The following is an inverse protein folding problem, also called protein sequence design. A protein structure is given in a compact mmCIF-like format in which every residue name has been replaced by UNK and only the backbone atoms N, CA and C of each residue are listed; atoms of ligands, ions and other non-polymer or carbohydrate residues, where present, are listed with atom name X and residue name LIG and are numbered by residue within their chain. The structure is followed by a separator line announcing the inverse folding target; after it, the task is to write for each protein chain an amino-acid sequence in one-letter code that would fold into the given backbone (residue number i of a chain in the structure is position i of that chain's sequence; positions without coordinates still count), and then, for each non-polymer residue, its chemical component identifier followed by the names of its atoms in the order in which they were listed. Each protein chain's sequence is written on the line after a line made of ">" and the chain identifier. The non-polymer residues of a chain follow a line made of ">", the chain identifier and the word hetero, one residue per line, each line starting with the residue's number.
data_IF_173256530759
#
_entry.id   IF_173256530759
#
_cell.length_a   1.000
_cell.length_b   1.000
_cell.length_c   1.000
_cell.angle_alpha   90.00
_cell.angle_beta   90.00
_cell.angle_gamma   90.00
#
_symmetry.space_group_name_H-M   'P 1'
#
loop_
_entity.id
_entity.type
_entity.pdbx_description
1 polymer ?
#
# COMPACT_ATOMS: atom_id res chain seq x y z
N UNK A 1 2.71 -13.24 -6.69
CA UNK A 1 2.30 -11.78 -6.53
C UNK A 1 2.80 -11.19 -8.03
N UNK A 2 1.95 -10.58 -8.48
CA UNK A 2 2.53 -9.70 -9.57
C UNK A 2 3.56 -8.51 -8.89
N UNK A 3 3.60 -7.53 -10.13
CA UNK A 3 4.38 -6.09 -10.26
C UNK A 3 3.34 -5.18 -9.98
N UNK A 4 2.29 -5.38 -10.47
CA UNK A 4 0.86 -4.82 -10.18
C UNK A 4 0.40 -4.78 -8.33
N UNK A 5 0.02 -5.91 -8.25
CA UNK A 5 -0.19 -6.31 -6.54
C UNK A 5 0.88 -5.58 -5.42
N UNK A 6 2.18 -5.21 -5.98
CA UNK A 6 3.29 -4.71 -5.05
C UNK A 6 2.91 -3.30 -5.11
N UNK A 7 2.94 -2.71 -6.90
CA UNK A 7 2.87 -1.18 -6.76
C UNK A 7 1.15 -0.75 -5.91
N UNK A 8 0.31 -1.40 -6.07
CA UNK A 8 -0.56 -1.58 -5.28
C UNK A 8 -0.91 -1.39 -3.88
N UNK A 9 -0.14 -2.02 -3.25
CA UNK A 9 -0.01 -2.23 -1.63
C UNK A 9 1.33 -0.92 -1.81
N UNK A 10 2.03 -1.00 -2.37
CA UNK A 10 3.51 0.38 -2.00
C UNK A 10 2.50 1.82 -1.99
N UNK A 11 1.39 2.05 -2.97
CA UNK A 11 0.59 3.99 -2.84
C UNK A 11 -0.39 3.17 -1.99
N UNK A 12 -1.10 2.02 -1.26
CA UNK A 12 -1.98 1.92 -0.10
C UNK A 12 -1.34 2.59 1.02
N UNK A 13 -0.12 1.84 1.30
CA UNK A 13 0.46 2.55 2.57
C UNK A 13 1.03 3.96 2.37
N UNK A 14 1.69 4.52 1.24
CA UNK A 14 1.55 6.02 1.13
C UNK A 14 -0.23 6.60 1.13
N UNK A 15 -1.09 6.19 0.93
CA UNK A 15 -2.24 6.84 1.38
C UNK A 15 -2.96 6.87 2.79
N UNK A 16 -2.37 5.51 3.32
CA UNK A 16 -2.74 5.22 4.74
C UNK A 16 -2.26 6.31 5.52
N UNK A 17 -0.43 6.45 5.26
CA UNK A 17 0.34 7.65 5.62
C UNK A 17 -0.27 8.72 5.53
N UNK A 18 -0.85 9.35 4.38
CA UNK A 18 -1.39 10.89 4.14
C UNK A 18 -2.59 10.85 4.86
N UNK A 19 -3.40 9.93 4.73
CA UNK A 19 -4.82 9.90 5.74
C UNK A 19 -4.65 10.60 7.06
N UNK A 20 -3.78 9.20 7.62
CA UNK A 20 -3.24 9.21 9.26
C UNK A 20 -2.53 10.58 9.42
N UNK A 21 -1.66 11.21 8.66
CA UNK A 21 -1.41 12.74 9.01
C UNK A 21 -1.77 13.70 8.49
N UNK A 22 -3.01 14.00 7.95
CA UNK A 22 -3.97 14.62 7.40
C UNK A 22 -4.77 14.86 8.91
N UNK A 23 -5.60 13.74 9.38
CA UNK A 23 -6.17 13.24 10.61
C UNK A 23 -5.26 13.87 11.80
N UNK A 24 -4.20 13.84 11.99
CA UNK A 24 -3.52 14.64 12.57
C UNK A 24 -2.95 16.04 12.66
N UNK A 25 -3.29 16.39 11.78
CA UNK A 25 -2.73 18.10 11.59
C UNK A 25 -1.79 18.05 11.52
N UNK A 26 -0.75 17.31 10.86
CA UNK A 26 0.54 17.34 10.31
C UNK A 26 1.21 17.55 8.64
N UNK A 27 -0.04 17.53 7.70
CA UNK A 27 0.43 17.87 6.32
C UNK A 27 -1.37 18.63 6.09
N UNK A 28 -1.21 19.06 5.40
CA UNK A 28 -2.85 19.71 4.50
C UNK A 28 -2.75 19.38 2.87
N UNK A 29 -3.13 19.51 2.71
CA UNK A 29 -3.99 19.16 0.98
C UNK A 29 -2.67 20.18 0.12
N UNK A 30 -2.79 21.05 0.99
CA UNK A 30 -2.12 21.77 0.14
C UNK A 30 -0.23 21.39 -0.23
N UNK A 31 0.03 20.77 1.12
CA UNK A 31 1.17 20.62 1.32
C UNK A 31 1.70 19.54 0.01
N UNK A 32 0.46 18.33 0.03
CA UNK A 32 0.70 17.31 -0.70
C UNK A 32 0.77 17.50 -2.04
N UNK A 33 0.18 18.57 -2.71
CA UNK A 33 0.10 19.64 -4.04
C UNK A 33 1.02 19.59 -4.51
N UNK A 34 2.14 20.76 -3.61
CA UNK A 34 3.26 21.48 -3.63
C UNK A 34 4.30 20.46 -3.97
N UNK A 35 4.04 19.15 -3.05
CA UNK A 35 5.59 18.35 -3.42
C UNK A 35 5.43 17.35 -4.49
N UNK A 36 4.74 17.61 -5.38
CA UNK A 36 4.05 16.56 -7.11
C UNK A 36 5.54 16.45 -7.61
N UNK A 37 6.47 17.30 -7.63
CA UNK A 37 7.39 17.75 -8.81
C UNK A 37 8.86 18.07 -7.92
N UNK A 38 9.17 17.87 -6.59
CA UNK A 38 10.59 18.49 -6.36
C UNK A 38 10.90 17.67 -4.97
N UNK A 39 12.42 16.67 -5.46
CA UNK A 39 12.54 15.83 -5.01
C UNK A 39 14.50 16.75 -4.82
N UNK A 40 14.19 17.93 -3.28
CA UNK A 40 15.45 18.67 -3.38
C UNK A 40 16.16 18.07 -2.11
N UNK A 41 14.95 16.92 -1.03
CA UNK A 41 15.91 15.95 -0.22
C UNK A 41 15.15 15.27 -0.06
N UNK A 42 15.47 14.38 1.26
CA UNK A 42 14.50 13.15 1.61
C UNK A 42 13.20 13.76 2.23
N UNK A 43 13.01 15.02 2.64
CA UNK A 43 11.77 14.60 3.32
C UNK A 43 10.73 15.55 1.82
N UNK A 44 11.19 15.74 1.19
CA UNK A 44 10.59 16.20 -0.18
C UNK A 44 10.08 15.17 -0.82
N UNK A 45 11.27 14.33 -1.03
CA UNK A 45 10.71 12.98 -1.80
C UNK A 45 10.05 12.08 -0.88
N UNK A 46 10.10 11.92 0.29
CA UNK A 46 8.42 11.09 0.84
C UNK A 46 7.32 12.12 0.77
N UNK A 47 7.44 13.37 0.57
CA UNK A 47 6.08 14.17 0.58
C UNK A 47 5.47 14.05 -0.96
N UNK A 48 6.50 13.84 -1.86
CA UNK A 48 6.26 13.57 -3.04
C UNK A 48 5.60 11.93 -3.69
N UNK A 49 6.15 11.26 -2.42
CA UNK A 49 5.74 9.17 -2.69
C UNK A 49 3.89 9.84 -2.09
N UNK A 50 4.08 10.50 -0.93
CA UNK A 50 2.48 10.97 -0.46
C UNK A 50 1.39 11.08 -1.48
N UNK A 51 2.08 12.11 -1.94
CA UNK A 51 1.24 12.54 -3.47
C UNK A 51 1.25 11.72 -4.21
N UNK A 52 1.51 10.71 -4.47
CA UNK A 52 1.89 10.07 -6.13
C UNK A 52 0.87 8.84 -5.77
N UNK A 53 0.97 8.11 -4.50
CA UNK A 53 0.74 7.19 -3.60
C UNK A 53 -0.71 6.78 -3.68
N UNK A 54 -1.38 8.34 -3.17
CA UNK A 54 -2.84 9.09 -3.31
C UNK A 54 -3.47 9.16 -4.54
N UNK A 55 -2.58 9.12 -5.77
CA UNK A 55 -2.88 9.58 -6.73
C UNK A 55 -2.95 8.13 -7.60
N UNK A 56 -1.86 7.38 -7.15
CA UNK A 56 -1.76 5.91 -8.56
C UNK A 56 -2.20 5.06 -7.43
N UNK A 57 -3.03 4.69 -6.59
CA UNK A 57 -3.78 4.06 -5.50
C UNK A 57 -4.87 3.77 -6.26
N UNK A 58 -6.26 4.92 -6.35
CA UNK A 58 -7.14 4.62 -7.69
C UNK A 58 -7.27 4.25 -9.01
N UNK A 59 -6.53 4.45 -10.06
CA UNK A 59 -6.33 3.94 -10.73
C UNK A 59 -5.84 2.35 -10.62
N UNK A 60 -4.96 2.22 -9.75
CA UNK A 60 -4.50 0.41 -9.71
C UNK A 60 -5.48 -0.40 -8.90
N UNK A 61 -6.16 0.31 -7.96
CA UNK A 61 -7.32 -0.71 -7.79
C UNK A 61 -8.60 -0.47 -8.35
N UNK A 62 -8.46 0.30 -9.64
CA UNK A 62 -9.70 0.28 -10.28
C UNK A 62 -9.69 -1.10 -11.21
N UNK A 63 -8.56 -1.55 -11.47
CA UNK A 63 -7.93 -2.40 -12.18
C UNK A 63 -7.92 -3.57 -11.56
N UNK A 64 -7.32 -3.84 -10.10
CA UNK A 64 -7.50 -5.12 -9.89
C UNK A 64 -8.69 -5.81 -9.27
N UNK A 65 -9.99 -4.35 -9.28
CA UNK A 65 -11.34 -4.75 -9.03
C UNK A 65 -11.75 -5.39 -10.35
N UNK A 66 -11.54 -4.79 -11.40
CA UNK A 66 -11.98 -5.45 -12.60
C UNK A 66 -11.03 -6.76 -13.46
N UNK A 67 -10.16 -7.29 -12.63
CA UNK A 67 -9.32 -8.17 -12.98
C UNK A 67 -10.08 -9.15 -11.92
N UNK A 68 -10.07 -8.80 -11.33
CA UNK A 68 -11.30 -9.61 -10.24
C UNK A 68 -12.63 -10.21 -11.02
N UNK A 69 -13.33 -9.51 -11.03
CA UNK A 69 -14.86 -9.37 -11.50
C UNK A 69 -14.66 -10.58 -12.94
N UNK A 70 -13.90 -9.67 -14.16
CA UNK A 70 -13.77 -10.26 -15.23
C UNK A 70 -13.03 -11.69 -15.39
N UNK A 71 -11.77 -11.42 -14.67
CA UNK A 71 -11.01 -12.54 -15.00
C UNK A 71 -11.34 -13.64 -13.95
N UNK A 72 -11.48 -13.67 -12.87
CA UNK A 72 -11.14 -14.47 -11.99
C UNK A 72 -12.67 -14.74 -11.29
N UNK A 73 -13.63 -14.32 -11.98
CA UNK A 73 -15.01 -14.88 -11.75
C UNK A 73 -15.83 -14.11 -10.70
N UNK A 74 -15.28 -12.96 -10.01
CA UNK A 74 -15.49 -12.27 -8.30
C UNK A 74 -14.96 -13.22 -7.56
N UNK A 75 -13.93 -14.27 -7.63
CA UNK A 75 -12.93 -14.49 -6.73
C UNK A 75 -11.66 -13.61 -5.96
N UNK A 76 -12.21 -13.31 -4.74
CA UNK A 76 -10.56 -12.55 -4.04
C UNK A 76 -10.33 -13.42 -2.95
N UNK A 77 -9.54 -13.13 -2.06
CA UNK A 77 -8.14 -13.55 -1.27
C UNK A 77 -9.29 -14.31 -0.02
N UNK A 78 -10.03 -13.16 0.07
CA UNK A 78 -11.00 -13.72 1.16
C UNK A 78 -12.49 -13.59 1.16
N UNK A 79 -12.92 -13.46 -0.25
CA UNK A 79 -14.58 -13.03 -0.76
C UNK A 79 -15.06 -13.67 -1.96
N UNK A 80 -15.42 -13.57 -1.82
CA UNK A 80 -16.47 -13.92 -3.59
C UNK A 80 -17.53 -13.09 -3.39
N UNK A 81 -17.65 -11.66 -4.68
CA UNK A 81 -18.84 -10.97 -4.77
C UNK A 81 -18.88 -10.87 -6.40
N UNK A 82 -20.11 -10.78 -7.14
CA UNK A 82 -20.37 -9.91 -8.81
C UNK A 82 -20.64 -8.44 -8.77
N UNK A 83 -21.05 -8.11 -7.48
CA UNK A 83 -20.85 -6.19 -7.43
C UNK A 83 -19.35 -5.61 -7.22
N UNK A 84 -19.07 -5.19 -8.57
CA UNK A 84 -17.74 -4.47 -8.56
C UNK A 84 -17.82 -3.66 -7.44
N UNK A 85 -18.80 -2.91 -6.81
CA UNK A 85 -18.38 -2.02 -5.47
C UNK A 85 -17.81 -2.67 -4.39
N UNK A 86 -18.89 -3.62 -3.93
CA UNK A 86 -18.31 -4.80 -2.87
C UNK A 86 -17.19 -5.43 -3.19
N UNK A 87 -16.30 -5.81 -4.40
CA UNK A 87 -15.20 -5.84 -4.92
C UNK A 87 -13.84 -5.12 -4.66
N UNK A 88 -14.25 -3.64 -4.54
CA UNK A 88 -13.14 -2.41 -4.63
C UNK A 88 -13.35 -2.42 -3.22
N UNK A 89 -14.34 -2.40 -2.04
CA UNK A 89 -14.42 -2.28 -0.95
C UNK A 89 -13.12 -3.35 -0.27
N UNK A 90 -13.79 -4.77 -1.01
CA UNK A 90 -13.07 -5.81 -0.43
C UNK A 90 -11.56 -5.94 -0.33
N UNK A 91 -11.33 -5.47 -1.56
CA UNK A 91 -9.33 -5.61 -1.56
C UNK A 91 -9.07 -4.17 -0.92
N UNK A 92 -9.34 -3.11 -0.54
CA UNK A 92 -9.47 -2.40 0.78
C UNK A 92 -9.35 -3.03 1.80
N UNK A 93 -10.32 -3.62 2.38
CA UNK A 93 -10.24 -4.16 3.69
C UNK A 93 -8.88 -5.31 3.32
N UNK A 94 -8.76 -6.17 2.51
CA UNK A 94 -7.83 -7.20 2.45
C UNK A 94 -6.91 -6.73 2.31
N UNK A 95 -6.13 -5.81 2.05
CA UNK A 95 -4.56 -4.86 1.56
C UNK A 95 -4.25 -4.44 3.08
N UNK A 96 -5.41 -3.82 3.66
CA UNK A 96 -5.49 -3.17 5.24
C UNK A 96 -5.00 -4.43 6.02
N UNK A 97 -5.75 -5.37 6.13
CA UNK A 97 -5.88 -6.90 6.75
C UNK A 97 -4.26 -7.47 6.30
N UNK A 98 -3.43 -7.36 5.08
CA UNK A 98 -2.10 -7.93 4.71
C UNK A 98 -1.34 -7.16 5.43
N UNK A 99 -1.54 -5.53 5.65
CA UNK A 99 -0.22 -4.73 6.20
C UNK A 99 -0.31 -4.71 7.77
N UNK A 100 -1.50 -5.51 8.23
CA UNK A 100 -1.26 -5.82 10.11
C UNK A 100 -1.21 -7.50 9.92
N UNK A 101 -1.08 -8.27 9.08
CA UNK A 101 -1.25 -9.55 9.56
C UNK A 101 0.42 -10.10 8.97
N UNK A 102 0.97 -9.38 7.69
CA UNK A 102 2.30 -9.37 6.97
C UNK A 102 2.98 -9.79 8.48
N UNK A 103 3.47 -9.16 9.88
CA UNK A 103 4.31 -9.29 10.47
C UNK A 103 3.94 -11.03 11.09
N UNK A 104 2.88 -11.07 11.54
CA UNK A 104 2.44 -12.82 12.29
C UNK A 104 2.97 -13.43 10.72
N UNK A 105 2.44 -13.37 9.80
CA UNK A 105 2.86 -14.40 8.13
C UNK A 105 4.24 -14.71 8.63
N UNK A 106 5.01 -13.35 8.61
CA UNK A 106 6.73 -14.03 8.85
C UNK A 106 7.07 -14.35 9.74
N UNK A 107 6.44 -14.18 11.21
CA UNK A 107 7.16 -15.12 12.46
C UNK A 107 6.80 -16.66 11.90
N UNK A 108 5.30 -16.82 11.12
CA UNK A 108 4.78 -18.34 11.14
C UNK A 108 5.78 -18.89 10.45
N UNK A 109 6.25 -18.36 8.89
CA UNK A 109 6.79 -18.53 8.02
C UNK A 109 8.44 -18.62 8.56
N UNK A 110 9.01 -17.80 9.50
CA UNK A 110 10.16 -17.80 10.01
C UNK A 110 9.84 -19.48 10.84
N UNK A 111 9.20 -19.36 11.50
CA UNK A 111 9.13 -20.71 12.59
C UNK A 111 8.88 -22.47 11.90
N UNK A 112 8.39 -21.97 10.67
CA UNK A 112 8.18 -22.99 9.73
C UNK A 112 8.71 -23.45 8.98
N UNK A 113 10.04 -22.34 8.85
CA UNK A 113 11.11 -23.02 7.54
C UNK A 113 10.62 -22.68 6.33
N UNK A 114 9.05 -22.08 6.13
CA UNK A 114 9.16 -22.09 5.07
C UNK A 114 9.30 -20.28 3.90
N UNK A 115 10.26 -20.10 3.88
CA UNK A 115 11.00 -19.30 3.62
C UNK A 115 11.44 -19.24 1.86
N UNK A 116 10.23 -19.07 1.13
CA UNK A 116 10.55 -18.77 -0.13
C UNK A 116 11.09 -18.32 -0.87
N UNK A 117 12.07 -18.00 -1.47
CA UNK A 117 12.42 -16.63 -2.56
C UNK A 117 11.57 -15.33 -2.53
N UNK A 118 10.24 -15.58 -2.89
CA UNK A 118 9.07 -14.73 -3.18
C UNK A 118 8.82 -14.11 -1.55
N UNK A 119 8.89 -14.99 -0.42
CA UNK A 119 8.15 -14.54 1.03
C UNK A 119 9.11 -13.37 1.45
N UNK A 120 10.69 -13.70 0.81
CA UNK A 120 12.18 -13.08 1.51
C UNK A 120 11.95 -11.98 0.93
N UNK A 121 11.80 -11.25 -0.65
CA UNK A 121 11.41 -10.17 -1.47
C UNK A 121 10.18 -9.69 -0.72
N UNK A 122 8.88 -10.07 -0.25
CA UNK A 122 7.98 -9.74 0.10
C UNK A 122 8.01 -9.02 1.19
N UNK A 123 8.69 -9.78 2.36
CA UNK A 123 9.11 -9.55 3.70
C UNK A 123 10.16 -8.36 3.65
N UNK A 124 10.69 -8.61 2.69
CA UNK A 124 11.87 -7.37 2.84
C UNK A 124 11.53 -6.41 2.11
N UNK A 125 10.93 -5.96 1.42
CA UNK A 125 9.86 -4.77 0.99
C UNK A 125 9.28 -4.15 1.79
N UNK A 126 8.47 -4.90 2.22
CA UNK A 126 7.40 -4.55 3.89
C UNK A 126 8.26 -3.57 4.76
N UNK A 127 9.48 -4.61 5.05
CA UNK A 127 9.86 -4.00 5.92
C UNK A 127 10.80 -2.71 5.66
N UNK A 128 11.17 -2.38 4.23
CA UNK A 128 12.08 -1.40 3.70
C UNK A 128 10.98 -0.37 3.68
N UNK A 129 9.66 -0.65 3.15
CA UNK A 129 8.81 0.53 3.12
C UNK A 129 8.30 0.91 4.20
N UNK A 130 7.94 0.32 5.48
CA UNK A 130 8.28 0.84 6.74
C UNK A 130 8.89 2.28 7.58
N UNK A 131 10.51 1.35 7.23
CA UNK A 131 11.44 2.01 7.28
C UNK A 131 11.52 3.45 6.71
N UNK A 132 11.12 3.10 5.27
CA UNK A 132 11.31 4.30 4.70
C UNK A 132 9.83 5.24 5.15
N UNK A 133 8.65 5.35 5.26
CA UNK A 133 7.72 5.87 5.93
C UNK A 133 7.92 6.18 7.49
N UNK A 134 8.76 5.58 8.19
CA UNK A 134 9.28 5.82 9.55
C UNK A 134 10.24 6.86 9.53
N UNK A 135 11.13 7.04 8.68
CA UNK A 135 12.13 7.79 8.16
C UNK A 135 11.48 9.34 7.81
N UNK A 136 10.78 8.91 7.10
CA UNK A 136 9.92 10.32 6.17
C UNK A 136 9.23 10.74 7.41
N UNK A 137 8.61 10.21 7.89
CA UNK A 137 7.50 11.13 9.06
C UNK A 137 8.45 11.97 9.99
N UNK A 138 9.86 11.01 10.62
CA UNK A 138 10.87 11.91 11.46
C UNK A 138 11.25 13.32 10.44
N UNK A 139 11.26 13.20 9.36
CA UNK A 139 12.39 13.87 8.58
C UNK A 139 11.48 15.82 7.91
N UNK A 140 10.25 14.88 7.34
CA UNK A 140 9.25 15.49 6.68
C UNK A 140 8.23 16.28 7.21
N UNK A 141 7.71 15.76 8.70
CA UNK A 141 6.78 16.98 9.60
C UNK A 141 6.99 16.46 11.11
#
# INVERSE_FOLDING_TARGET
>A
MSVIGKIHEISLYGLLTSIVCMALGKLGIKDLLDSFAVPGNFGMLFMSYLFWASVLFIPISIIGAFATKYSDGGEGLSFYSDNILVIMFAHIAEDILGLVLTPFWFLKDLFSKDLSKWKIIDYSTYLLELIFIAVGLHTAL
#
